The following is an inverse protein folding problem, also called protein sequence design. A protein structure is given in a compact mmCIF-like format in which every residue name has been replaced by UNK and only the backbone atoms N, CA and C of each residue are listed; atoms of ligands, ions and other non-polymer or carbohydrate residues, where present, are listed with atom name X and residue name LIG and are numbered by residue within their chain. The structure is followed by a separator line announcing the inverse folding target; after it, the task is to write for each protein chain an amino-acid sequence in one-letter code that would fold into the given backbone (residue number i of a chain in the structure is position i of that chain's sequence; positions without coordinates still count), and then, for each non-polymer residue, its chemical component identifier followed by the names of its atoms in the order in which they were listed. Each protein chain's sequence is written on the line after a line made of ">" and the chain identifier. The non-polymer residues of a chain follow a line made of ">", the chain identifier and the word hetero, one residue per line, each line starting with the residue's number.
data_IF_305685012497
#
_entry.id   IF_305685012497
#
_cell.length_a   1.000
_cell.length_b   1.000
_cell.length_c   1.000
_cell.angle_alpha   90.00
_cell.angle_beta   90.00
_cell.angle_gamma   90.00
#
_symmetry.space_group_name_H-M   'P 1'
#
loop_
_entity.id
_entity.type
_entity.pdbx_description
1 polymer ?
#
# COMPACT_ATOMS: atom_id res chain seq x y z
N UNK A 1 11.63 -0.90 51.87
CA UNK A 1 10.66 -0.50 50.30
C UNK A 1 11.83 -1.05 49.32
N UNK A 2 11.60 -2.15 48.73
CA UNK A 2 12.56 -2.20 47.28
C UNK A 2 11.99 -1.36 45.92
N UNK A 3 12.67 -0.47 45.19
CA UNK A 3 11.94 -0.45 44.48
C UNK A 3 12.42 -1.26 42.93
N UNK A 4 11.54 -1.90 42.71
CA UNK A 4 11.73 -2.88 41.24
C UNK A 4 12.17 -1.56 40.32
N UNK A 5 13.11 -1.73 39.55
CA UNK A 5 13.73 -1.47 38.57
C UNK A 5 13.49 -2.42 37.25
N UNK A 6 12.20 -1.29 36.75
CA UNK A 6 11.47 -2.02 35.01
C UNK A 6 12.68 -1.70 34.22
N UNK A 7 12.69 -3.15 33.71
CA UNK A 7 13.56 -3.54 32.82
C UNK A 7 13.47 -2.48 31.85
N UNK A 8 14.54 -2.31 30.81
CA UNK A 8 14.52 -1.16 29.82
C UNK A 8 13.58 -1.77 28.95
N UNK A 9 12.95 -1.17 28.10
CA UNK A 9 11.80 -1.57 27.23
C UNK A 9 13.21 -1.68 25.68
N UNK A 10 13.13 -2.88 24.89
CA UNK A 10 13.80 -2.80 24.02
C UNK A 10 13.98 -1.84 22.97
N UNK A 11 14.77 -1.34 22.66
CA UNK A 11 14.92 0.36 21.27
C UNK A 11 14.05 -0.47 19.92
N UNK A 12 12.86 -0.26 19.76
CA UNK A 12 12.26 -0.12 18.38
C UNK A 12 13.41 0.00 17.25
N UNK A 13 13.23 -1.20 16.33
CA UNK A 13 14.33 -1.48 15.25
C UNK A 13 13.94 0.03 14.23
N UNK A 14 14.89 0.71 13.74
CA UNK A 14 14.45 1.66 12.84
C UNK A 14 14.11 1.29 11.73
N UNK A 15 13.04 1.63 11.27
CA UNK A 15 12.22 1.08 9.87
C UNK A 15 13.14 1.12 8.75
N UNK A 16 12.76 0.70 7.63
CA UNK A 16 14.01 0.13 6.44
C UNK A 16 14.39 1.25 5.97
N UNK A 17 15.71 1.85 5.65
CA UNK A 17 15.82 3.29 5.25
C UNK A 17 15.03 3.58 4.17
N UNK A 18 15.02 4.74 3.54
CA UNK A 18 14.15 5.47 2.46
C UNK A 18 14.79 4.90 1.33
N UNK A 19 16.25 4.47 0.95
CA UNK A 19 16.69 3.61 0.17
C UNK A 19 16.03 2.81 -0.78
N UNK A 20 15.05 1.82 0.56
CA UNK A 20 14.16 0.78 -0.03
C UNK A 20 12.96 1.11 -0.84
N UNK A 21 12.31 2.03 -0.07
CA UNK A 21 11.00 2.52 -0.42
C UNK A 21 11.56 2.97 -2.01
N UNK A 22 12.56 3.81 -2.20
CA UNK A 22 13.02 4.40 -3.33
C UNK A 22 13.46 3.43 -4.79
N UNK A 23 13.87 2.46 -4.28
CA UNK A 23 14.30 1.60 -4.45
C UNK A 23 13.10 0.08 -5.08
N UNK A 24 11.66 0.20 -4.50
CA UNK A 24 10.82 -0.40 -4.76
C UNK A 24 9.77 0.71 -6.01
N UNK A 25 9.85 1.79 -5.61
CA UNK A 25 9.25 2.78 -6.30
C UNK A 25 9.52 2.96 -8.08
N UNK A 26 10.88 2.76 -8.04
CA UNK A 26 11.67 2.21 -9.19
C UNK A 26 11.00 0.82 -9.55
N UNK A 27 11.34 -0.11 -9.03
CA UNK A 27 10.86 -1.38 -9.83
C UNK A 27 9.71 -1.51 -10.34
N UNK A 28 8.65 -0.85 -9.16
CA UNK A 28 6.89 -0.54 -10.02
C UNK A 28 7.15 0.10 -11.02
N UNK A 29 7.96 1.16 -11.15
CA UNK A 29 7.79 2.02 -12.42
C UNK A 29 8.45 1.10 -13.70
N UNK A 30 8.98 0.88 -13.74
CA UNK A 30 9.70 -0.25 -14.54
C UNK A 30 8.46 -1.24 -14.64
N UNK A 31 7.90 -1.97 -13.90
CA UNK A 31 6.69 -2.98 -13.92
C UNK A 31 5.62 -2.48 -14.70
N UNK A 32 5.17 -1.28 -14.45
CA UNK A 32 4.42 -0.26 -14.90
C UNK A 32 4.56 0.10 -16.80
N UNK A 33 5.79 0.35 -17.04
CA UNK A 33 6.00 0.77 -17.84
C UNK A 33 6.21 -0.35 -19.41
N UNK A 34 6.62 -1.50 -18.68
CA UNK A 34 6.80 -3.05 -19.29
C UNK A 34 5.29 -3.39 -19.27
N UNK A 35 4.45 -3.59 -18.82
CA UNK A 35 3.36 -3.74 -18.93
C UNK A 35 2.53 -3.08 -20.01
N UNK A 36 2.38 -2.00 -20.01
CA UNK A 36 1.84 -0.96 -20.78
C UNK A 36 2.64 -1.55 -22.29
N UNK A 37 3.78 -1.68 -22.62
CA UNK A 37 4.11 -2.01 -23.87
C UNK A 37 3.57 -3.61 -24.10
N UNK A 38 3.49 -4.50 -23.52
CA UNK A 38 3.08 -5.73 -23.36
C UNK A 38 1.68 -5.62 -23.52
N UNK A 39 1.06 -4.43 -23.06
CA UNK A 39 -0.91 -4.78 -23.45
C UNK A 39 -1.28 -4.64 -24.97
N UNK A 40 -0.56 -3.90 -25.71
CA UNK A 40 -0.72 -3.39 -27.35
C UNK A 40 -1.01 -5.13 -27.90
N UNK A 41 -0.22 -5.90 -27.44
CA UNK A 41 -0.44 -7.59 -28.15
C UNK A 41 -1.47 -8.68 -27.44
N UNK A 42 -1.57 -7.91 -25.88
CA UNK A 42 -2.29 -8.99 -25.08
C UNK A 42 -3.54 -9.42 -25.23
N UNK A 43 -4.33 -11.20 -24.81
CA UNK A 43 -5.85 -10.75 -24.41
C UNK A 43 -6.08 -10.03 -23.75
N UNK A 44 -7.69 -9.66 -24.19
CA UNK A 44 -8.50 -8.63 -23.12
C UNK A 44 -8.59 -9.03 -21.52
N UNK A 45 -8.72 -8.37 -20.58
CA UNK A 45 -8.34 -8.88 -19.36
C UNK A 45 -6.98 -8.70 -18.46
N UNK A 46 -6.15 -8.97 -19.54
CA UNK A 46 -4.46 -8.90 -18.97
C UNK A 46 -3.89 -7.66 -18.56
N UNK A 47 -4.34 -6.67 -18.99
CA UNK A 47 -4.08 -5.12 -18.71
C UNK A 47 -5.21 -5.20 -17.06
N UNK A 48 -5.84 -5.23 -17.05
CA UNK A 48 -6.76 -5.35 -15.37
C UNK A 48 -6.23 -5.89 -14.48
N UNK A 49 -5.70 -7.70 -14.78
CA UNK A 49 -4.71 -7.76 -14.16
C UNK A 49 -3.56 -7.15 -13.56
N UNK A 50 -2.96 -7.12 -14.60
CA UNK A 50 -1.52 -6.12 -14.60
C UNK A 50 -1.82 -4.70 -13.62
N UNK A 51 -2.82 -3.89 -13.63
CA UNK A 51 -2.66 -2.86 -12.78
C UNK A 51 -3.14 -3.69 -11.88
N UNK A 52 -4.31 -4.24 -11.71
CA UNK A 52 -4.55 -5.18 -9.87
C UNK A 52 -2.85 -5.42 -9.65
N UNK A 53 -2.13 -5.90 -10.32
CA UNK A 53 -0.84 -6.53 -9.49
C UNK A 53 0.48 -5.13 -9.48
N UNK A 54 0.02 -4.05 -10.03
CA UNK A 54 0.83 -2.83 -9.80
C UNK A 54 0.14 -2.28 -8.60
N UNK A 55 -1.38 -2.03 -8.45
CA UNK A 55 -2.05 -1.89 -7.45
C UNK A 55 -1.34 -2.16 -5.45
N UNK A 56 -1.09 -3.60 -5.60
CA UNK A 56 -1.06 -4.58 -4.60
C UNK A 56 0.27 -4.22 -4.61
N UNK A 57 1.54 -4.06 -5.72
CA UNK A 57 2.37 -3.81 -5.20
C UNK A 57 3.03 -2.31 -4.49
N UNK A 58 2.09 -1.61 -4.60
CA UNK A 58 2.33 -0.16 -4.50
C UNK A 58 1.75 0.11 -3.01
N UNK A 59 0.58 -0.58 -2.51
CA UNK A 59 0.13 -0.78 -1.24
C UNK A 59 1.50 -1.63 -0.18
N UNK A 60 1.82 -2.56 -0.84
CA UNK A 60 3.24 -3.27 -0.14
C UNK A 60 4.36 -2.25 0.46
N UNK A 61 4.71 -1.24 -0.98
CA UNK A 61 5.60 -0.29 -0.91
C UNK A 61 5.58 0.95 0.58
N UNK A 62 4.19 1.01 0.52
CA UNK A 62 3.77 1.63 1.59
C UNK A 62 3.73 1.80 3.24
N UNK A 63 4.05 0.94 3.24
CA UNK A 63 4.33 0.23 4.76
C UNK A 63 5.48 0.37 4.59
N UNK A 64 6.59 0.62 3.90
CA UNK A 64 8.09 0.66 4.05
C UNK A 64 8.53 2.30 4.03
N UNK A 65 7.20 3.10 4.04
CA UNK A 65 7.50 4.91 3.69
C UNK A 65 7.63 5.63 5.12
N UNK A 66 7.03 4.36 6.14
CA UNK A 66 6.94 4.91 7.73
C UNK A 66 5.22 5.13 8.37
N UNK A 67 4.93 5.41 9.62
CA UNK A 67 3.55 5.94 9.48
C UNK A 67 3.16 4.81 9.80
N UNK A 68 2.81 3.03 9.70
CA UNK A 68 2.48 2.28 9.90
C UNK A 68 1.19 2.51 8.65
N UNK A 69 0.60 0.93 7.98
CA UNK A 69 -0.47 1.23 7.10
C UNK A 69 -1.59 1.13 7.62
N UNK A 70 -2.56 1.81 6.64
CA UNK A 70 -3.90 2.39 7.20
C UNK A 70 -4.52 0.55 6.98
N UNK A 71 -5.25 0.40 7.68
CA UNK A 71 -5.85 -1.10 8.52
C UNK A 71 -7.00 -1.15 7.09
N UNK A 72 -7.53 -0.44 6.19
CA UNK A 72 -8.18 -0.84 5.15
C UNK A 72 -6.92 -0.94 3.96
N UNK A 73 -6.29 -0.10 3.48
CA UNK A 73 -5.23 -0.42 2.95
C UNK A 73 -4.57 -1.64 2.96
N UNK A 74 -4.26 -2.27 3.59
CA UNK A 74 -3.45 -3.63 4.17
C UNK A 74 -4.44 -4.94 3.58
N UNK A 75 -5.90 -4.63 4.04
CA UNK A 75 -7.13 -5.09 3.75
C UNK A 75 -7.03 -5.08 2.36
N UNK A 76 -6.95 -4.03 1.11
CA UNK A 76 -6.87 -4.51 -0.07
C UNK A 76 -6.28 -5.16 -0.54
N UNK A 77 -4.55 -4.60 -0.22
CA UNK A 77 -3.61 -5.53 -0.56
C UNK A 77 -3.63 -7.42 -0.52
N UNK A 78 -4.13 -7.14 0.94
CA UNK A 78 -4.36 -8.90 1.09
C UNK A 78 -5.45 -9.48 0.14
N UNK A 79 -6.70 -8.59 -0.45
CA UNK A 79 -7.93 -9.38 -1.24
C UNK A 79 -7.13 -9.42 -2.51
N UNK A 80 -6.21 -8.16 -3.01
CA UNK A 80 -5.84 -8.72 -4.32
C UNK A 80 -4.95 -9.75 -4.32
N UNK A 81 -4.17 -10.12 -3.33
CA UNK A 81 -2.64 -10.85 -3.20
C UNK A 81 -4.12 -12.44 -2.91
N UNK A 82 -4.93 -12.58 -2.69
CA UNK A 82 -5.98 -14.08 -2.74
C UNK A 82 -6.48 -14.20 -4.06
N UNK A 83 -6.83 -12.93 -4.61
CA UNK A 83 -7.75 -13.11 -6.01
C UNK A 83 -6.54 -13.49 -7.17
N UNK A 84 -5.63 -12.57 -7.38
CA UNK A 84 -4.30 -12.50 -7.92
C UNK A 84 -3.70 -14.52 -7.64
N UNK A 85 -3.46 -15.09 -6.18
CA UNK A 85 -2.89 -16.14 -6.31
C UNK A 85 -4.13 -17.20 -6.38
N UNK A 86 -5.50 -16.78 -6.51
CA UNK A 86 -6.67 -17.75 -6.73
C UNK A 86 -6.68 -18.77 -7.91
N UNK A 87 -7.98 -18.83 -7.47
CA UNK A 87 -8.11 -19.73 -9.20
C UNK A 87 -9.46 -18.57 -9.93
N UNK A 88 -8.22 -17.96 -10.98
CA UNK A 88 -9.05 -16.95 -11.55
C UNK A 88 -10.34 -16.76 -12.35
N UNK A 89 -10.76 -18.21 -12.56
CA UNK A 89 -12.20 -18.59 -12.95
C UNK A 89 -13.38 -18.30 -11.56
N UNK A 90 -13.01 -17.92 -10.49
CA UNK A 90 -14.09 -18.39 -9.12
C UNK A 90 -14.23 -16.74 -8.70
N UNK A 91 -13.44 -15.42 -9.30
CA UNK A 91 -13.55 -14.25 -8.80
C UNK A 91 -14.10 -12.95 -9.35
N UNK A 92 -15.43 -12.21 -8.80
CA UNK A 92 -15.89 -11.19 -9.93
C UNK A 92 -14.83 -10.06 -9.57
N UNK A 93 -13.73 -10.37 -10.60
CA UNK A 93 -12.93 -9.00 -10.99
C UNK A 93 -13.09 -7.70 -10.82
N UNK A 94 -14.17 -7.43 -11.40
CA UNK A 94 -14.93 -5.74 -11.46
C UNK A 94 -14.99 -5.29 -10.23
N UNK A 95 -16.34 -6.50 -9.13
CA UNK A 95 -16.26 -6.17 -7.96
C UNK A 95 -15.66 -5.99 -6.84
N UNK A 96 -14.49 -7.02 -7.24
CA UNK A 96 -13.22 -6.68 -5.90
C UNK A 96 -12.67 -5.20 -6.74
N UNK A 97 -12.57 -4.54 -7.97
CA UNK A 97 -11.49 -3.66 -7.71
C UNK A 97 -12.84 -2.30 -7.72
N UNK A 98 -13.64 -2.10 -7.88
CA UNK A 98 -14.75 -0.71 -7.33
C UNK A 98 -14.55 -1.14 -5.95
N UNK A 99 -14.61 -1.91 -5.14
CA UNK A 99 -14.38 -2.12 -3.73
C UNK A 99 -13.16 -1.44 -3.62
N UNK A 100 -12.24 -2.08 -3.86
CA UNK A 100 -10.48 -1.36 -3.45
C UNK A 100 -10.48 -0.02 -3.73
N UNK A 101 -11.06 0.30 -4.83
CA UNK A 101 -11.03 1.80 -5.16
C UNK A 101 -11.85 2.49 -4.19
N UNK A 102 -12.92 2.25 -3.73
CA UNK A 102 -13.52 2.70 -2.81
C UNK A 102 -12.99 2.88 -1.51
N UNK A 103 -12.28 1.89 -1.05
CA UNK A 103 -11.73 1.47 0.12
C UNK A 103 -10.23 2.87 0.30
N UNK A 104 -9.57 2.37 -1.04
CA UNK A 104 -8.63 3.52 -1.38
C UNK A 104 -8.98 5.28 -1.02
N UNK A 105 -10.94 5.41 -2.06
CA UNK A 105 -10.70 6.80 -2.16
C UNK A 105 -11.32 7.38 -0.13
N UNK A 106 -11.90 6.50 0.31
CA UNK A 106 -12.15 6.28 1.59
C UNK A 106 -10.61 6.87 2.30
N UNK A 107 -9.96 6.60 2.37
CA UNK A 107 -8.77 6.58 3.09
C UNK A 107 -7.56 8.08 2.96
N UNK A 108 -8.10 8.25 1.73
CA UNK A 108 -7.14 9.24 0.68
C UNK A 108 -7.95 11.02 1.30
N UNK A 109 -9.54 10.54 1.22
CA UNK A 109 -10.71 11.92 1.83
C UNK A 109 -10.63 11.68 3.42
N UNK A 110 -10.60 10.92 4.30
CA UNK A 110 -10.21 11.17 5.53
C UNK A 110 -8.51 11.52 6.09
N UNK A 111 -7.82 11.18 4.98
CA UNK A 111 -6.29 11.54 5.27
C UNK A 111 -6.24 13.28 4.73
N UNK A 112 -7.03 13.55 3.93
CA UNK A 112 -6.98 15.27 3.67
C UNK A 112 -8.02 16.41 4.51
N UNK A 113 -8.65 15.75 5.17
CA UNK A 113 -9.33 16.09 6.29
C UNK A 113 -8.06 16.65 7.84
N UNK A 114 -6.73 16.27 7.90
CA UNK A 114 -5.72 16.43 8.57
C UNK A 114 -4.98 17.60 8.05
N UNK A 115 -5.44 18.60 7.91
CA UNK A 115 -4.88 20.04 7.70
C UNK A 115 -3.31 20.36 8.56
N UNK A 116 -2.37 20.67 7.70
CA UNK A 116 -1.01 20.83 8.58
C UNK A 116 -0.81 22.19 9.28
N UNK A 117 -1.05 22.66 10.46
CA UNK A 117 -0.89 24.14 10.91
C UNK A 117 -1.01 24.52 12.08
N UNK A 118 -1.23 23.66 13.09
CA UNK A 118 -1.54 24.70 14.43
C UNK A 118 -0.28 24.55 15.37
N UNK A 119 0.90 25.86 14.57
CA UNK A 119 1.56 26.89 14.58
C UNK A 119 1.47 27.59 15.70
N UNK A 120 2.16 27.11 17.22
CA UNK A 120 2.19 28.09 18.21
C UNK A 120 2.07 29.35 17.93
N UNK A 121 1.36 30.48 18.43
CA UNK A 121 1.97 31.90 19.07
C UNK A 121 1.65 32.45 20.22
N UNK A 122 3.28 32.13 21.04
CA UNK A 122 3.31 32.37 22.41
C UNK A 122 3.03 34.25 21.71
N UNK A 123 2.55 34.62 22.58
CA UNK A 123 2.96 36.39 23.50
C UNK A 123 2.57 36.62 24.10
#
# INVERSE_FOLDING_TARGET
>A
MSHGTEPPVPPVPPGPPASAAAEGLTLLAAFLLSSARGLLNEPPGYGVARCADGARRTLELLDLCGGGPDPRLVRVRERLEETMCGPMSAADFPALLDRALDEVVSVIEEGGDREPGGLTGAG
#
